data_IF_992205261728
#
_entry.id   IF_992205261728
#
_cell.length_a   1.000
_cell.length_b   1.000
_cell.length_c   1.000
_cell.angle_alpha   90.00
_cell.angle_beta   90.00
_cell.angle_gamma   90.00
#
_symmetry.space_group_name_H-M   'P 1'
#
loop_
_entity.id
_entity.type
_entity.pdbx_description
1 polymer ?
#
# COMPACT_ATOMS: atom_id res chain seq x y z
N UNK A 1 -17.34 30.68 -0.66
CA UNK A 1 -16.22 30.93 -0.41
C UNK A 1 -15.80 31.80 0.69
N UNK A 2 -15.93 31.56 1.80
CA UNK A 2 -15.53 32.23 2.90
C UNK A 2 -14.36 31.36 3.61
N UNK A 3 -13.62 30.53 3.59
CA UNK A 3 -13.06 29.79 4.07
C UNK A 3 -11.71 29.78 3.76
N UNK A 4 -11.11 30.49 2.76
CA UNK A 4 -9.76 30.20 2.38
C UNK A 4 -8.98 31.48 2.96
N UNK A 5 -9.38 32.21 4.36
CA UNK A 5 -9.16 33.25 5.56
C UNK A 5 -8.61 32.41 6.10
N UNK A 6 -9.11 31.01 6.61
CA UNK A 6 -8.53 30.46 7.58
C UNK A 6 -7.29 29.90 8.17
N UNK A 7 -6.69 29.13 6.62
CA UNK A 7 -5.63 29.11 6.85
C UNK A 7 -4.57 29.97 6.62
N UNK A 8 -4.95 31.09 6.75
CA UNK A 8 -4.05 32.44 7.07
C UNK A 8 -3.59 33.25 8.66
N UNK A 9 -4.92 32.34 8.98
CA UNK A 9 -4.67 32.90 10.41
C UNK A 9 -4.03 32.36 11.47
N UNK A 10 -3.52 30.83 10.98
CA UNK A 10 -3.27 29.91 11.97
C UNK A 10 -1.96 29.75 12.75
N UNK A 11 -1.81 30.48 13.38
CA UNK A 11 -0.64 30.61 14.50
C UNK A 11 0.69 29.48 13.88
N UNK A 12 2.16 29.67 14.03
CA UNK A 12 3.24 28.98 13.25
C UNK A 12 3.32 27.59 13.80
N UNK A 13 2.66 27.62 15.26
CA UNK A 13 2.26 26.68 15.84
C UNK A 13 1.31 25.35 15.69
N UNK A 14 0.04 26.27 15.37
CA UNK A 14 -1.03 24.83 14.83
C UNK A 14 -0.67 24.82 13.72
N UNK A 15 -0.05 25.54 12.29
CA UNK A 15 0.07 24.99 11.29
C UNK A 15 1.33 23.83 11.41
N UNK A 16 2.37 23.94 12.15
CA UNK A 16 3.26 22.83 12.24
C UNK A 16 2.91 21.73 12.84
N UNK A 17 1.96 21.86 13.68
CA UNK A 17 1.21 20.59 14.01
C UNK A 17 0.36 19.62 13.20
N UNK A 18 -0.29 20.40 12.47
CA UNK A 18 -0.99 20.16 11.36
C UNK A 18 -0.09 19.21 10.35
N UNK A 19 0.88 19.87 9.78
CA UNK A 19 2.05 19.56 8.72
C UNK A 19 2.57 18.00 9.54
N UNK A 20 2.60 17.76 11.17
CA UNK A 20 3.47 17.12 11.46
C UNK A 20 2.39 16.03 11.14
N UNK A 21 0.73 16.31 11.90
CA UNK A 21 0.08 15.17 12.24
C UNK A 21 -0.41 14.67 10.63
N UNK A 22 0.21 15.20 10.12
CA UNK A 22 -0.20 14.75 8.02
C UNK A 22 0.97 13.92 7.48
N UNK A 23 2.10 14.62 8.12
CA UNK A 23 3.26 13.72 7.73
C UNK A 23 3.20 12.38 8.54
N UNK A 24 3.69 12.75 9.93
CA UNK A 24 3.59 11.50 10.66
C UNK A 24 2.65 9.98 10.51
N UNK A 25 1.37 10.67 9.72
CA UNK A 25 0.60 9.74 10.04
C UNK A 25 0.71 8.68 8.93
N UNK A 26 0.62 9.12 7.31
CA UNK A 26 1.11 8.81 6.43
C UNK A 26 2.43 7.76 6.73
N UNK A 27 3.83 7.78 7.17
CA UNK A 27 4.90 7.47 8.04
C UNK A 27 4.38 6.25 8.70
N UNK A 28 3.59 6.96 10.04
CA UNK A 28 3.17 5.49 10.71
C UNK A 28 2.52 4.30 9.94
N UNK A 29 1.50 4.65 8.93
CA UNK A 29 0.89 3.69 7.64
C UNK A 29 1.93 3.14 7.22
N UNK A 30 2.64 3.61 6.39
CA UNK A 30 3.55 3.21 5.39
C UNK A 30 4.62 2.17 6.35
N UNK A 31 5.22 2.43 7.75
CA UNK A 31 6.16 1.79 8.43
C UNK A 31 5.28 0.39 9.04
N UNK A 32 3.69 0.75 9.46
CA UNK A 32 3.16 -0.35 9.87
C UNK A 32 2.59 -1.68 8.72
N UNK A 33 2.33 -0.94 7.75
CA UNK A 33 2.38 -2.01 6.42
C UNK A 33 3.51 -2.62 6.16
N UNK A 34 4.53 -1.72 5.81
CA UNK A 34 5.38 -2.91 5.95
C UNK A 34 6.20 -3.79 6.91
N UNK A 35 6.48 -3.38 8.05
CA UNK A 35 6.56 -4.38 9.26
C UNK A 35 5.29 -5.82 9.23
N UNK A 36 4.09 -5.34 8.93
CA UNK A 36 3.34 -6.26 8.51
C UNK A 36 3.65 -7.53 7.53
N UNK A 37 4.53 -6.67 6.40
CA UNK A 37 4.60 -7.67 5.55
C UNK A 37 5.99 -8.18 5.64
N UNK A 38 6.73 -7.72 6.04
CA UNK A 38 7.97 -8.64 6.54
C UNK A 38 7.85 -9.41 7.86
N UNK A 39 7.08 -9.42 8.91
CA UNK A 39 6.69 -10.24 10.18
C UNK A 39 6.16 -11.31 9.69
N UNK A 40 4.98 -11.00 8.93
CA UNK A 40 3.95 -12.39 8.54
C UNK A 40 4.24 -13.32 7.58
N UNK A 41 4.42 -14.87 8.43
CA UNK A 41 5.21 -15.43 8.02
C UNK A 41 4.20 -16.35 6.96
N UNK A 42 3.48 -15.39 5.35
CA UNK A 42 2.89 -16.16 4.11
C UNK A 42 3.64 -17.06 3.35
N UNK A 43 4.85 -16.75 3.28
CA UNK A 43 5.66 -17.43 2.41
C UNK A 43 6.18 -19.11 2.80
N UNK A 44 5.03 -19.66 3.92
CA UNK A 44 5.15 -20.87 4.63
C UNK A 44 3.46 -22.21 4.48
N UNK A 45 2.94 -21.34 3.92
CA UNK A 45 1.66 -21.65 4.27
C UNK A 45 0.97 -22.22 3.03
N UNK A 46 0.94 -23.67 2.79
CA UNK A 46 -0.10 -24.36 1.72
C UNK A 46 -0.95 -23.84 0.61
N UNK A 47 -1.68 -24.42 -0.18
CA UNK A 47 -2.45 -24.11 -0.98
C UNK A 47 -3.67 -23.94 -0.55
N UNK A 48 -4.12 -24.30 0.48
CA UNK A 48 -5.85 -24.23 1.08
C UNK A 48 -5.05 -22.50 1.84
N UNK A 49 -3.74 -22.13 2.45
CA UNK A 49 -3.76 -21.01 3.17
C UNK A 49 -3.66 -19.86 2.04
N UNK A 50 -2.91 -20.44 1.01
CA UNK A 50 -2.93 -18.96 -0.21
C UNK A 50 -4.60 -18.42 -0.28
N UNK A 51 -5.36 -19.18 -0.55
CA UNK A 51 -6.79 -18.66 -0.64
C UNK A 51 -7.43 -18.01 0.74
N UNK A 52 -6.90 -18.73 1.69
CA UNK A 52 -7.24 -17.89 2.77
C UNK A 52 -6.47 -16.65 3.25
N UNK A 53 -5.10 -16.80 2.85
CA UNK A 53 -4.09 -15.26 2.51
C UNK A 53 -4.59 -14.26 1.49
N UNK A 54 -5.21 -14.44 0.70
CA UNK A 54 -5.96 -13.91 -0.16
C UNK A 54 -7.38 -13.11 0.26
N UNK A 55 -8.10 -13.97 0.65
CA UNK A 55 -9.45 -13.52 1.02
C UNK A 55 -9.53 -12.49 2.38
N UNK A 56 -8.22 -12.91 2.81
CA UNK A 56 -7.83 -12.11 4.23
C UNK A 56 -7.28 -10.67 3.88
N UNK A 57 -6.48 -11.26 2.91
CA UNK A 57 -6.01 -9.75 2.21
C UNK A 57 -7.15 -8.70 1.52
N UNK A 58 -8.31 -9.11 1.15
CA UNK A 58 -9.24 -8.59 0.36
C UNK A 58 -10.14 -8.52 1.29
N UNK A 59 -10.37 -8.58 2.86
CA UNK A 59 -10.81 -8.39 3.53
C UNK A 59 -10.93 -7.09 4.15
N UNK A 60 -9.25 -7.11 4.66
CA UNK A 60 -8.29 -5.97 4.71
C UNK A 60 -8.98 -4.74 4.00
N UNK A 61 -8.76 -5.14 2.99
CA UNK A 61 -8.57 -4.24 1.70
C UNK A 61 -10.08 -3.54 1.87
N UNK A 62 -11.13 -4.10 1.56
CA UNK A 62 -12.07 -4.00 1.98
C UNK A 62 -12.96 -3.01 3.40
N UNK A 63 -12.09 -3.41 4.22
CA UNK A 63 -12.11 -2.81 5.78
C UNK A 63 -11.53 -1.27 5.45
N UNK A 64 -10.95 -1.40 4.84
CA UNK A 64 -9.76 -0.35 5.11
C UNK A 64 -10.61 0.83 4.02
N UNK A 65 -10.99 0.27 2.64
CA UNK A 65 -11.28 1.23 1.67
C UNK A 65 -12.68 1.60 2.66
N UNK A 66 -13.68 0.53 2.56
CA UNK A 66 -14.68 1.20 3.52
C UNK A 66 -14.76 2.25 4.93
N UNK A 67 -13.81 2.38 6.12
CA UNK A 67 -12.95 3.33 6.50
C UNK A 67 -12.94 4.55 5.68
N UNK A 68 -12.00 4.37 4.98
CA UNK A 68 -11.93 5.81 3.71
C UNK A 68 -12.61 6.41 3.58
N UNK A 69 -13.94 5.53 3.23
CA UNK A 69 -15.26 6.24 2.43
C UNK A 69 -15.75 7.10 3.51
N UNK A 70 -16.02 6.29 4.45
CA UNK A 70 -16.48 6.67 5.91
C UNK A 70 -16.12 7.71 5.95
N UNK A 71 -14.95 7.77 6.53
CA UNK A 71 -13.84 9.12 6.79
C UNK A 71 -13.95 10.23 6.25
N UNK A 72 -14.02 10.24 4.40
CA UNK A 72 -14.28 11.03 3.27
C UNK A 72 -15.18 11.62 3.66
N UNK A 73 -17.00 11.09 4.00
CA UNK A 73 -17.91 11.30 3.92
C UNK A 73 -18.50 12.41 5.12
N UNK A 74 -17.98 12.14 6.14
CA UNK A 74 -18.04 12.78 7.55
C UNK A 74 -17.08 14.04 7.78
N UNK A 75 -16.15 14.51 6.85
CA UNK A 75 -15.25 15.63 7.48
C UNK A 75 -15.80 16.61 6.17
N UNK A 76 -14.90 18.20 7.27
CA UNK A 76 -15.08 19.35 6.98
C UNK A 76 -13.63 19.91 5.94
N UNK A 77 -13.26 19.00 5.79
CA UNK A 77 -11.75 18.97 5.00
C UNK A 77 -11.47 18.26 3.99
N UNK A 78 -12.36 17.87 2.81
CA UNK A 78 -12.05 16.85 1.94
C UNK A 78 -10.62 16.90 1.71
N UNK A 79 -9.92 17.92 1.02
CA UNK A 79 -8.78 17.58 0.66
C UNK A 79 -7.29 16.94 1.00
N UNK A 80 -7.54 16.80 2.78
CA UNK A 80 -6.46 16.69 3.88
C UNK A 80 -6.99 14.97 3.96
N UNK A 81 -8.07 14.63 3.74
CA UNK A 81 -8.54 13.54 3.88
C UNK A 81 -7.99 12.42 2.48
N UNK A 82 -8.55 13.26 1.10
CA UNK A 82 -8.34 13.09 0.03
C UNK A 82 -6.23 11.85 0.07
N UNK A 83 -5.36 13.46 0.94
CA UNK A 83 -3.98 12.96 1.26
C UNK A 83 -3.99 12.04 2.09
N UNK A 84 -4.71 11.70 2.99
CA UNK A 84 -4.54 10.75 4.11
C UNK A 84 -5.37 9.40 3.54
N UNK A 85 -6.26 9.13 2.55
CA UNK A 85 -6.69 7.89 1.63
C UNK A 85 -5.71 7.56 0.95
N UNK A 86 -5.02 8.35 0.19
CA UNK A 86 -3.64 8.13 -1.24
C UNK A 86 -2.90 7.25 -0.01
N UNK A 87 -2.17 8.07 1.07
CA UNK A 87 -1.09 7.27 2.07
C UNK A 87 -1.30 6.09 2.59
N UNK A 88 -2.69 5.47 2.38
CA UNK A 88 -2.91 4.35 2.76
C UNK A 88 -3.09 3.50 1.97
N UNK A 89 -4.41 3.92 0.66
CA UNK A 89 -4.05 2.84 -0.69
C UNK A 89 -2.98 2.63 -0.88
N UNK A 90 -1.85 3.32 -1.34
CA UNK A 90 -0.67 3.43 -1.79
C UNK A 90 0.23 1.82 -1.29
N UNK A 91 0.71 2.50 -0.34
CA UNK A 91 1.32 1.23 0.57
C UNK A 91 0.84 -0.25 0.51
N UNK A 92 -0.64 -0.06 1.01
CA UNK A 92 -1.53 -1.69 0.82
C UNK A 92 -1.59 -2.16 -0.84
N UNK A 93 -1.72 -0.92 -1.83
CA UNK A 93 -1.78 -1.58 -3.29
C UNK A 93 -0.25 -2.28 -3.33
N UNK A 94 0.79 -1.66 -3.13
CA UNK A 94 2.38 -1.98 -3.31
C UNK A 94 2.80 -3.43 -3.06
N UNK A 95 2.10 -3.40 -1.29
CA UNK A 95 2.71 -4.71 -0.52
C UNK A 95 1.60 -5.88 -0.90
N UNK A 96 0.17 -5.63 -1.57
CA UNK A 96 -0.36 -6.45 -1.99
C UNK A 96 -0.13 -7.17 -3.16
N UNK A 97 0.40 -6.03 -4.52
CA UNK A 97 0.77 -6.76 -5.49
C UNK A 97 2.25 -7.82 -5.12
N UNK A 98 3.13 -6.86 -4.44
CA UNK A 98 4.74 -7.81 -3.67
C UNK A 98 4.24 -9.45 -3.51
N UNK A 99 3.19 -9.31 -2.33
CA UNK A 99 3.25 -10.56 -2.03
C UNK A 99 2.34 -11.44 -2.78
N UNK A 100 1.45 -10.89 -3.78
CA UNK A 100 0.55 -11.45 -5.09
C UNK A 100 2.23 -12.73 -5.76
N UNK A 101 3.15 -11.36 -6.22
CA UNK A 101 4.19 -12.08 -6.56
C UNK A 101 5.62 -12.70 -5.97
N UNK A 102 5.34 -12.52 -5.08
CA UNK A 102 6.06 -13.59 -4.22
C UNK A 102 5.69 -15.00 -4.03
N UNK A 103 4.32 -15.29 -4.03
CA UNK A 103 3.56 -16.57 -3.67
C UNK A 103 3.26 -16.79 -5.04
N UNK A 104 3.26 -16.60 -6.35
CA UNK A 104 3.12 -16.74 -7.62
C UNK A 104 4.80 -17.33 -7.84
N UNK A 105 5.77 -17.03 -7.63
CA UNK A 105 7.30 -16.78 -7.76
C UNK A 105 7.74 -18.48 -6.56
N UNK A 106 6.76 -18.27 -5.73
CA UNK A 106 7.34 -19.89 -4.52
C UNK A 106 6.63 -20.87 -5.40
N UNK A 107 5.39 -20.89 -6.27
CA UNK A 107 4.59 -21.98 -6.69
C UNK A 107 4.90 -22.24 -8.27
N UNK A 108 5.32 -21.31 -9.04
CA UNK A 108 6.22 -21.63 -9.85
C UNK A 108 7.37 -20.74 -10.37
N UNK A 109 9.12 -21.15 -10.25
CA UNK A 109 9.58 -20.21 -10.31
C UNK A 109 10.04 -19.59 -11.71
N UNK A 110 9.10 -20.31 -12.76
CA UNK A 110 8.79 -19.89 -14.18
C UNK A 110 8.46 -18.42 -14.28
N UNK A 111 7.43 -18.23 -13.72
CA UNK A 111 6.98 -17.09 -13.88
C UNK A 111 7.65 -15.45 -14.12
N UNK A 112 8.67 -15.64 -13.36
CA UNK A 112 9.39 -14.62 -13.54
C UNK A 112 10.38 -14.75 -13.86
N UNK A 113 11.51 -14.02 -14.50
CA UNK A 113 13.33 -13.82 -14.85
C UNK A 113 13.81 -14.59 -14.11
N UNK A 114 13.53 -14.52 -12.42
CA UNK A 114 14.20 -14.84 -11.52
C UNK A 114 13.15 -15.14 -10.49
N UNK A 115 13.63 -15.95 -9.58
CA UNK A 115 12.89 -16.46 -8.08
C UNK A 115 12.64 -15.02 -7.53
N UNK A 116 11.62 -14.89 -6.82
CA UNK A 116 11.06 -13.41 -6.13
C UNK A 116 11.37 -13.65 -4.54
N UNK A 117 12.58 -12.93 -4.07
CA UNK A 117 12.58 -12.93 -2.35
C UNK A 117 11.05 -11.92 -2.30
N UNK A 118 10.91 -11.83 -0.94
CA UNK A 118 10.02 -10.21 -0.58
C UNK A 118 10.30 -8.80 -0.93
N UNK A 119 11.76 -9.03 -1.03
CA UNK A 119 12.65 -7.77 -1.41
C UNK A 119 12.85 -7.66 -2.73
N UNK A 120 12.69 -8.43 -3.73
CA UNK A 120 12.53 -8.61 -5.11
C UNK A 120 11.19 -8.43 -5.30
N UNK A 121 10.13 -8.82 -5.12
CA UNK A 121 8.78 -8.38 -5.13
C UNK A 121 8.40 -7.02 -5.25
N UNK A 122 8.75 -7.01 -4.12
CA UNK A 122 8.70 -5.45 -3.79
C UNK A 122 8.88 -4.32 -4.51
N UNK A 123 10.37 -4.71 -4.77
CA UNK A 123 11.07 -3.83 -5.78
C UNK A 123 10.49 -3.75 -7.38
N UNK A 124 9.96 -4.89 -7.54
CA UNK A 124 9.41 -4.97 -8.58
C UNK A 124 7.69 -4.57 -8.90
N UNK A 125 7.08 -4.35 -7.79
CA UNK A 125 5.86 -3.84 -7.56
C UNK A 125 6.49 -2.19 -7.73
N UNK A 126 7.03 -1.69 -7.38
CA UNK A 126 7.57 -0.37 -6.95
C UNK A 126 7.38 0.07 -8.51
N UNK A 127 8.65 -0.32 -9.12
CA UNK A 127 9.22 -0.12 -10.37
C UNK A 127 7.91 -0.18 -11.43
N UNK A 128 7.52 -0.92 -11.49
CA UNK A 128 5.93 -1.06 -12.23
C UNK A 128 5.18 0.31 -12.02
N UNK A 129 4.69 0.25 -10.88
CA UNK A 129 3.90 1.27 -10.29
C UNK A 129 4.76 2.69 -10.52
N UNK A 130 5.66 3.37 -10.03
CA UNK A 130 6.21 3.92 -10.77
C UNK A 130 7.02 4.35 -12.32
N UNK A 131 6.13 3.40 -13.16
CA UNK A 131 6.35 3.48 -14.58
C UNK A 131 8.09 3.30 -14.64
N UNK A 132 8.67 2.92 -14.22
CA UNK A 132 10.35 2.92 -14.57
C UNK A 132 10.62 1.40 -15.02
N UNK A 133 9.93 0.25 -14.70
CA UNK A 133 10.03 -0.63 -15.13
C UNK A 133 11.97 -1.22 -15.48
N UNK A 134 12.87 -1.41 -14.55
CA UNK A 134 14.11 -1.51 -15.14
C UNK A 134 14.55 -2.78 -15.99
N UNK A 135 14.23 -3.72 -15.78
CA UNK A 135 13.82 -5.05 -16.69
C UNK A 135 14.64 -5.83 -16.18
N UNK A 136 15.19 -6.01 -15.18
CA UNK A 136 16.13 -6.97 -14.22
C UNK A 136 14.84 -8.20 -14.08
N UNK A 137 14.24 -7.40 -13.54
CA UNK A 137 12.65 -8.60 -13.32
C UNK A 137 11.62 -8.68 -14.45
N UNK A 138 10.73 -9.62 -14.86
CA UNK A 138 9.38 -9.16 -15.63
C UNK A 138 9.29 -10.41 -15.70
N UNK A 139 7.64 -10.51 -15.88
CA UNK A 139 7.02 -11.60 -15.97
C UNK A 139 7.22 -12.19 -16.56
N UNK A 140 7.24 -13.57 -17.23
CA UNK A 140 7.61 -14.71 -18.39
C UNK A 140 6.64 -14.92 -19.04
N UNK A 141 5.49 -15.14 -18.11
CA UNK A 141 3.98 -15.81 -18.68
C UNK A 141 2.61 -14.96 -18.18
N UNK A 142 1.60 -15.50 -18.77
CA UNK A 142 0.43 -14.69 -18.77
C UNK A 142 -0.16 -14.42 -17.37
N UNK A 143 -0.02 -15.76 -16.37
CA UNK A 143 -0.77 -15.45 -15.26
C UNK A 143 0.19 -14.12 -14.17
N UNK A 144 1.36 -14.17 -14.63
CA UNK A 144 1.83 -13.15 -13.76
C UNK A 144 2.27 -12.05 -14.29
N UNK A 145 1.64 -11.68 -16.11
CA UNK A 145 1.59 -10.24 -16.54
C UNK A 145 0.54 -9.73 -15.93
#
# INVERSE_FOLDING_TARGET
>A
MRRASDFRNLTRRERRRLLLRAVLRPLVTVFLCTVVYFALPWTSLGEVSALFFLAGGLLVVALVAGWQIWRIVESDVPALQAIEALALILPLYLLGFSAGYCLMSETDPGYFTEPLTRMGALYFSLTIFSTVGFGDIAATTDPSR
#
